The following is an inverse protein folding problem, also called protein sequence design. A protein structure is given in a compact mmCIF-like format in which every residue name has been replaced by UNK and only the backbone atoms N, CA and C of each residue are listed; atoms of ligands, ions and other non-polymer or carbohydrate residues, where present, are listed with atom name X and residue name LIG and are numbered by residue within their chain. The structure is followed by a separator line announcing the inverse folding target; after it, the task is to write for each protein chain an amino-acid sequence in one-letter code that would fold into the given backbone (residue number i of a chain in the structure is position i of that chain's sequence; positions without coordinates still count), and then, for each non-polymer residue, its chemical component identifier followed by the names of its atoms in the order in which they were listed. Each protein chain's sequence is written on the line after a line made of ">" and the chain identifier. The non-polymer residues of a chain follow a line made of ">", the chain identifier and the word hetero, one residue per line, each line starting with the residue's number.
data_IF_160024584814
#
_entry.id   IF_160024584814
#
_cell.length_a   1.000
_cell.length_b   1.000
_cell.length_c   1.000
_cell.angle_alpha   90.00
_cell.angle_beta   90.00
_cell.angle_gamma   90.00
#
_symmetry.space_group_name_H-M   'P 1'
#
loop_
_entity.id
_entity.type
_entity.pdbx_description
1 polymer ?
#
# COMPACT_ATOMS: atom_id res chain seq x y z
N UNK A 1 1.52 16.72 -14.70
CA UNK A 1 0.93 16.30 -13.62
C UNK A 1 -0.12 17.32 -13.00
N UNK A 2 -1.12 17.23 -12.73
CA UNK A 2 -1.66 18.81 -12.23
C UNK A 2 -2.03 18.77 -10.66
N UNK A 3 -1.95 19.88 -10.38
CA UNK A 3 -1.61 20.47 -9.40
C UNK A 3 -2.69 19.37 -8.24
N UNK A 4 -2.61 18.38 -7.50
CA UNK A 4 -3.41 18.25 -6.54
C UNK A 4 -3.73 16.50 -7.03
N UNK A 5 -3.37 16.42 -8.12
CA UNK A 5 -3.30 14.63 -8.68
C UNK A 5 -2.40 13.89 -8.62
N UNK A 6 -3.16 12.57 -8.16
CA UNK A 6 -1.72 11.62 -8.67
C UNK A 6 -1.47 11.25 -10.07
N UNK A 7 0.05 10.83 -9.94
CA UNK A 7 0.78 10.67 -11.30
C UNK A 7 0.05 9.81 -11.92
N UNK A 8 0.48 9.53 -13.11
CA UNK A 8 -0.32 8.33 -13.82
C UNK A 8 0.35 7.13 -13.35
N UNK A 9 1.54 7.07 -13.17
CA UNK A 9 2.27 5.28 -12.12
C UNK A 9 1.63 5.97 -11.05
N UNK A 10 1.48 6.68 -10.01
CA UNK A 10 1.05 5.97 -9.17
C UNK A 10 -0.89 5.36 -9.28
N UNK A 11 -1.66 6.39 -10.14
CA UNK A 11 -2.72 5.56 -10.56
C UNK A 11 -2.56 4.34 -10.52
N UNK A 12 -1.60 3.79 -11.85
CA UNK A 12 -1.62 2.76 -12.74
C UNK A 12 -1.22 1.46 -11.27
N UNK A 13 0.21 1.91 -10.45
CA UNK A 13 0.10 1.01 -9.37
C UNK A 13 -0.88 0.94 -8.26
N UNK A 14 -1.70 1.71 -8.06
CA UNK A 14 -2.94 1.35 -7.24
C UNK A 14 -3.98 0.63 -8.01
N UNK A 15 -3.75 0.80 -9.32
CA UNK A 15 -4.74 -0.43 -10.06
C UNK A 15 -4.25 -1.67 -10.06
N UNK A 16 -3.47 -2.01 -10.39
CA UNK A 16 -2.13 -3.38 -10.10
C UNK A 16 -2.56 -3.42 -8.49
N UNK A 17 -2.23 -2.75 -8.01
CA UNK A 17 -2.73 -3.43 -5.99
C UNK A 17 -3.97 -3.99 -5.52
N UNK A 18 -5.32 -3.28 -6.28
CA UNK A 18 -6.24 -4.05 -6.31
C UNK A 18 -6.60 -5.53 -6.71
N UNK A 19 -5.84 -5.80 -7.80
CA UNK A 19 -5.33 -7.52 -7.82
C UNK A 19 -4.81 -8.15 -7.23
N UNK A 20 -4.01 -7.41 -5.81
CA UNK A 20 -3.10 -8.49 -5.39
C UNK A 20 -3.31 -9.02 -3.97
N UNK A 21 -3.27 -9.94 -3.78
CA UNK A 21 -3.38 -10.89 -2.51
C UNK A 21 -2.32 -10.22 -0.94
N UNK A 22 -2.62 -9.71 0.24
CA UNK A 22 -2.48 -9.11 0.81
C UNK A 22 -1.85 -9.91 2.42
N UNK A 23 -0.53 -10.16 2.81
CA UNK A 23 -0.56 -10.48 4.01
C UNK A 23 -1.86 -9.92 4.83
N UNK A 24 -2.23 -11.47 5.80
CA UNK A 24 -3.09 -11.17 6.45
C UNK A 24 -2.81 -10.45 8.15
N UNK A 25 -3.47 -9.82 8.34
CA UNK A 25 -3.61 -9.82 9.89
C UNK A 25 -4.61 -9.23 10.58
N UNK A 26 -4.68 -9.60 11.65
CA UNK A 26 -6.01 -9.82 12.69
C UNK A 26 -6.49 -8.45 12.84
N UNK A 27 -5.71 -6.99 12.71
CA UNK A 27 -5.68 -5.52 13.25
C UNK A 27 -5.22 -5.11 11.40
N UNK A 28 -6.13 -3.97 11.39
CA UNK A 28 -5.39 -2.64 10.54
C UNK A 28 -7.35 -2.42 9.81
N UNK A 29 -7.34 -2.03 9.14
CA UNK A 29 -8.73 -1.64 8.06
C UNK A 29 -8.38 -2.39 6.74
N UNK A 30 -7.95 -3.48 6.16
CA UNK A 30 -8.15 -3.98 4.73
C UNK A 30 -8.68 -2.97 3.76
N UNK A 31 -9.97 -2.86 4.07
CA UNK A 31 -11.17 -2.30 3.19
C UNK A 31 -10.88 -0.62 3.26
N UNK A 32 -10.00 -0.03 3.78
CA UNK A 32 -9.24 1.28 3.70
C UNK A 32 -8.35 1.60 2.81
N UNK A 33 -7.55 0.43 3.01
CA UNK A 33 -6.27 0.13 1.72
C UNK A 33 -7.25 -0.02 0.57
N UNK A 34 -7.97 -0.81 0.23
CA UNK A 34 -9.38 -0.95 -1.05
C UNK A 34 -9.68 0.23 -1.08
N UNK A 35 -10.21 1.16 -0.39
CA UNK A 35 -10.94 2.30 -0.55
C UNK A 35 -10.17 3.63 -1.57
N UNK A 36 -8.58 3.25 -0.74
CA UNK A 36 -7.59 4.17 -1.32
C UNK A 36 -7.22 4.14 -2.18
N UNK A 37 -6.87 2.53 -2.55
CA UNK A 37 -6.19 1.88 -4.02
C UNK A 37 -7.33 2.30 -5.42
N UNK A 38 -8.62 2.10 -4.57
CA UNK A 38 -9.42 2.16 -5.81
C UNK A 38 -9.88 3.83 -6.18
N UNK A 39 -10.12 5.13 -4.95
CA UNK A 39 -9.72 6.22 -4.96
C UNK A 39 -8.62 6.63 -6.21
N UNK A 40 -7.76 6.37 -5.80
CA UNK A 40 -6.13 6.65 -6.59
C UNK A 40 -6.27 6.03 -7.81
N UNK A 41 -6.82 4.68 -8.17
CA UNK A 41 -6.83 4.18 -9.48
C UNK A 41 -7.88 5.34 -10.26
N UNK A 42 -8.84 5.68 -9.95
CA UNK A 42 -9.93 6.45 -10.22
C UNK A 42 -10.35 5.63 -11.60
N UNK A 43 -10.24 5.90 -12.99
CA UNK A 43 -10.90 4.71 -14.31
C UNK A 43 -9.83 4.32 -14.96
N UNK A 44 -8.52 4.21 -13.96
CA UNK A 44 -7.10 3.62 -14.50
C UNK A 44 -7.61 2.18 -14.62
N UNK A 45 -7.67 1.26 -15.54
CA UNK A 45 -7.28 0.00 -16.01
C UNK A 45 -6.49 -0.64 -16.48
N UNK A 46 -6.02 -1.48 -15.81
CA UNK A 46 -4.30 -2.43 -16.14
C UNK A 46 -4.75 -3.69 -17.26
N UNK A 47 -3.69 -3.42 -17.67
CA UNK A 47 -3.72 -4.73 -18.61
C UNK A 47 -2.21 -5.93 -17.93
N UNK A 48 -2.71 -7.30 -18.45
CA UNK A 48 -1.36 -8.35 -17.56
C UNK A 48 -0.35 -7.43 -18.43
N UNK A 49 0.67 -7.22 -17.88
CA UNK A 49 2.08 -7.23 -18.35
C UNK A 49 3.24 -7.49 -16.92
N UNK A 50 4.80 -7.72 -17.60
CA UNK A 50 5.92 -8.48 -16.54
C UNK A 50 5.62 -7.44 -15.61
N UNK A 51 5.44 -6.35 -15.38
CA UNK A 51 5.41 -5.32 -14.69
C UNK A 51 4.20 -6.52 -12.93
N UNK A 52 3.03 -6.79 -13.54
CA UNK A 52 2.50 -7.16 -12.11
C UNK A 52 2.87 -8.42 -11.43
N UNK A 53 3.29 -9.26 -12.01
CA UNK A 53 4.26 -10.16 -10.96
C UNK A 53 5.38 -9.44 -10.11
N UNK A 54 5.99 -8.35 -10.83
CA UNK A 54 7.03 -7.81 -9.98
C UNK A 54 6.60 -7.27 -8.92
N UNK A 55 5.20 -6.11 -9.12
CA UNK A 55 4.30 -5.59 -8.29
C UNK A 55 3.96 -5.77 -7.35
N UNK A 56 3.42 -7.59 -7.27
CA UNK A 56 2.81 -8.41 -6.45
C UNK A 56 3.78 -8.56 -5.50
N UNK A 57 4.92 -9.41 -6.12
CA UNK A 57 6.13 -9.68 -5.54
C UNK A 57 6.66 -8.98 -4.42
N UNK A 58 6.89 -7.81 -5.07
CA UNK A 58 7.42 -6.40 -4.61
C UNK A 58 6.40 -6.14 -3.17
N UNK A 59 5.05 -6.02 -3.36
CA UNK A 59 4.10 -5.39 -2.50
C UNK A 59 4.22 -6.96 -1.31
N UNK A 60 4.37 -8.20 -1.44
CA UNK A 60 3.93 -9.14 -0.62
C UNK A 60 5.34 -9.28 -0.37
N UNK A 61 6.75 -8.88 -0.45
CA UNK A 61 7.58 -9.02 0.15
C UNK A 61 7.72 -7.87 1.76
N UNK A 62 6.89 -6.29 1.25
CA UNK A 62 6.84 -5.68 2.04
C UNK A 62 5.91 -5.83 3.02
N UNK A 63 5.06 -6.40 2.83
CA UNK A 63 3.61 -6.79 3.77
C UNK A 63 3.90 -7.63 4.83
N UNK A 64 5.00 -8.84 4.70
CA UNK A 64 5.50 -9.90 5.66
C UNK A 64 6.26 -9.40 6.20
N UNK A 65 7.33 -8.13 6.03
CA UNK A 65 8.13 -8.01 6.15
C UNK A 65 7.75 -6.96 7.59
N UNK A 66 6.48 -5.92 7.40
CA UNK A 66 6.07 -5.28 8.55
C UNK A 66 5.31 -6.00 9.06
N UNK A 67 4.54 -7.17 8.44
CA UNK A 67 3.35 -7.70 9.69
C UNK A 67 4.72 -8.46 10.81
N UNK A 68 6.00 -9.00 10.33
CA UNK A 68 6.53 -9.50 11.22
C UNK A 68 7.26 -9.03 11.98
N UNK A 69 7.82 -7.21 11.39
CA UNK A 69 8.27 -6.68 12.63
C UNK A 69 7.24 -5.98 13.42
N UNK A 70 5.62 -5.79 12.80
CA UNK A 70 4.55 -5.64 14.18
C UNK A 70 4.51 -6.90 15.38
N UNK A 71 4.67 -8.22 14.82
CA UNK A 71 4.60 -9.27 15.30
C UNK A 71 5.42 -9.39 16.68
N UNK A 72 7.01 -8.66 16.04
CA UNK A 72 7.89 -8.86 16.92
C UNK A 72 8.49 -7.49 17.98
N UNK A 73 7.32 -6.99 17.79
CA UNK A 73 7.22 -6.32 18.95
C UNK A 73 7.39 -4.45 18.25
N UNK A 74 8.03 -4.16 16.82
CA UNK A 74 8.15 -2.71 16.34
C UNK A 74 6.83 -1.97 16.94
N UNK A 75 7.09 -0.77 17.30
CA UNK A 75 5.73 0.52 17.80
C UNK A 75 6.32 1.60 17.05
N UNK A 76 7.75 1.63 16.22
CA UNK A 76 7.14 2.94 14.68
C UNK A 76 7.71 2.41 13.46
N UNK A 77 7.06 2.86 12.79
CA UNK A 77 7.02 2.43 10.94
C UNK A 77 7.10 3.85 10.08
N UNK A 78 7.78 4.04 9.93
CA UNK A 78 8.11 4.83 8.63
C UNK A 78 8.65 4.30 7.19
N UNK A 79 7.32 5.13 6.25
CA UNK A 79 7.50 4.88 4.98
C UNK A 79 8.02 6.24 4.23
N UNK A 80 9.07 5.49 3.94
CA UNK A 80 9.46 6.90 2.88
C UNK A 80 9.25 6.86 1.73
N UNK A 81 9.05 7.91 1.08
CA UNK A 81 8.09 8.23 -0.05
C UNK A 81 6.96 7.68 -0.53
N UNK A 82 6.11 7.93 0.81
CA UNK A 82 4.97 6.95 0.93
C UNK A 82 4.00 6.63 -0.32
N UNK A 83 4.06 8.01 -1.08
CA UNK A 83 2.76 8.12 -2.21
C UNK A 83 1.50 7.42 -1.90
N UNK A 84 0.84 6.93 -2.11
CA UNK A 84 -0.94 5.56 -2.15
C UNK A 84 -0.08 4.61 -1.93
N UNK A 85 0.81 4.30 -0.58
CA UNK A 85 0.96 3.47 0.61
C UNK A 85 0.15 3.16 1.39
N UNK A 86 -1.19 2.13 1.40
CA UNK A 86 -2.21 1.72 2.41
C UNK A 86 -1.85 1.35 3.35
N UNK A 87 0.04 0.89 3.70
CA UNK A 87 0.26 0.03 5.16
C UNK A 87 -0.28 0.35 6.10
N UNK A 88 -0.08 1.88 6.42
CA UNK A 88 -0.45 2.57 7.58
C UNK A 88 -2.43 2.36 8.14
N UNK A 89 -3.14 2.01 7.08
CA UNK A 89 -4.46 2.01 6.98
C UNK A 89 -4.76 0.41 7.13
N UNK A 90 -4.23 -0.64 6.14
CA UNK A 90 -4.52 -2.13 6.59
C UNK A 90 -4.16 -2.72 7.48
N UNK A 91 -3.04 -2.36 8.19
CA UNK A 91 -1.82 -3.04 8.96
C UNK A 91 -1.71 -1.72 10.67
N UNK A 92 -2.56 -1.13 10.89
CA UNK A 92 -3.05 -0.03 11.48
C UNK A 92 -3.31 -0.80 12.77
N UNK A 93 -2.60 -0.65 14.36
CA UNK A 93 -2.44 -1.48 15.26
C UNK A 93 -2.66 -0.49 16.87
N UNK A 94 -3.16 -0.68 17.61
CA UNK A 94 -2.72 0.16 18.77
C UNK A 94 -1.50 0.38 19.20
N UNK A 95 -1.05 1.04 19.54
CA UNK A 95 0.68 1.54 19.95
C UNK A 95 1.61 0.85 19.34
N UNK A 96 1.25 1.40 17.73
CA UNK A 96 2.00 1.85 16.45
C UNK A 96 2.02 3.34 16.31
N UNK A 97 3.03 3.75 15.95
CA UNK A 97 3.10 4.92 15.57
C UNK A 97 3.39 4.69 13.97
N UNK A 98 2.62 5.25 13.04
CA UNK A 98 3.11 5.46 11.48
C UNK A 98 3.25 6.76 10.87
N UNK A 99 4.36 7.13 10.27
CA UNK A 99 5.25 8.27 9.87
C UNK A 99 5.52 8.11 8.58
N UNK A 100 4.22 8.31 7.66
CA UNK A 100 4.22 8.72 5.85
C UNK A 100 5.44 9.78 5.56
N UNK A 101 6.52 9.84 4.68
CA UNK A 101 7.22 10.93 4.80
C UNK A 101 7.66 10.99 2.83
N UNK A 102 6.28 12.05 2.64
CA UNK A 102 6.18 12.25 0.80
C UNK A 102 6.81 13.96 0.93
N UNK A 103 6.63 14.64 -0.20
CA UNK A 103 6.69 16.04 -0.81
C UNK A 103 5.78 16.33 -1.21
#
# INVERSE_FOLDING_TARGET
>A
MRAGEASVTAKRVAAHRLTFDRAPAPYGDSAADERLASDVAGSTTVTRSEMVPYLAARTAFFDRAVVGALESGVRQVVIAAAGYDGRALRYAKPGVRWFEVDH
#
